data_IF_989497476981
#
_entry.id   IF_989497476981
#
_cell.length_a   1.000
_cell.length_b   1.000
_cell.length_c   1.000
_cell.angle_alpha   90.00
_cell.angle_beta   90.00
_cell.angle_gamma   90.00
#
_symmetry.space_group_name_H-M   'P 1'
#
loop_
_entity.id
_entity.type
_entity.pdbx_description
1 polymer ?
#
# COMPACT_ATOMS: atom_id res chain seq x y z
N UNK A 1 21.40 33.37 -3.79
CA UNK A 1 21.07 32.49 -2.65
C UNK A 1 19.77 31.25 -2.89
N UNK A 2 19.78 31.49 -4.56
CA UNK A 2 18.60 30.16 -5.28
C UNK A 2 19.41 29.07 -4.71
N UNK A 3 20.65 28.56 -5.26
CA UNK A 3 21.42 27.73 -5.03
C UNK A 3 21.09 26.48 -3.03
N UNK A 4 20.73 27.83 -2.57
CA UNK A 4 20.88 27.00 -1.04
C UNK A 4 19.30 26.40 -1.12
N UNK A 5 18.41 26.09 -2.28
CA UNK A 5 17.28 25.47 -2.34
C UNK A 5 16.74 24.45 -3.22
N UNK A 6 18.03 24.00 -3.68
CA UNK A 6 18.52 23.05 -4.45
C UNK A 6 18.67 22.28 -3.61
N UNK A 7 18.77 20.73 -4.01
CA UNK A 7 18.64 19.26 -2.75
C UNK A 7 20.26 19.02 -3.19
N UNK A 8 20.46 18.94 -1.92
CA UNK A 8 22.32 18.47 -2.07
C UNK A 8 22.36 17.11 -1.48
N UNK A 9 22.35 16.35 -1.79
CA UNK A 9 22.02 15.04 -1.53
C UNK A 9 23.54 14.61 -0.45
N UNK A 10 24.72 15.18 -0.53
CA UNK A 10 25.55 15.33 0.65
C UNK A 10 25.45 15.69 1.56
N UNK A 11 24.59 16.33 1.62
CA UNK A 11 24.17 17.49 2.77
C UNK A 11 22.80 17.37 3.79
N UNK A 12 21.99 16.68 3.32
CA UNK A 12 20.48 16.08 3.47
C UNK A 12 19.63 15.05 2.78
N UNK A 13 19.11 14.34 3.09
CA UNK A 13 18.37 13.36 2.63
C UNK A 13 17.04 13.80 1.73
N UNK A 14 16.50 13.34 1.27
CA UNK A 14 15.39 13.96 0.41
C UNK A 14 14.07 14.19 1.24
N UNK A 15 13.75 13.68 2.41
CA UNK A 15 13.11 13.71 3.88
C UNK A 15 13.48 14.91 4.47
N UNK A 16 14.22 15.65 4.69
CA UNK A 16 14.93 16.65 5.00
C UNK A 16 15.08 17.81 4.49
N UNK A 17 15.19 17.44 3.44
CA UNK A 17 15.08 18.63 1.53
C UNK A 17 13.76 18.74 1.75
N UNK A 18 12.48 18.16 1.65
CA UNK A 18 10.83 18.64 1.48
C UNK A 18 10.82 19.32 2.73
N UNK A 19 10.95 18.73 4.18
CA UNK A 19 10.64 19.40 5.62
C UNK A 19 11.12 20.80 5.48
N UNK A 20 12.47 20.68 5.17
CA UNK A 20 13.09 22.42 5.08
C UNK A 20 12.46 23.00 3.86
N UNK A 21 12.10 22.93 2.92
CA UNK A 21 11.13 23.43 1.61
C UNK A 21 9.75 23.87 1.65
N UNK A 22 9.27 22.97 2.91
CA UNK A 22 7.81 23.28 2.80
C UNK A 22 7.96 24.42 4.30
N UNK A 23 8.73 24.52 4.89
CA UNK A 23 9.00 26.31 5.69
C UNK A 23 8.90 27.41 4.46
N UNK A 24 10.17 26.60 3.51
CA UNK A 24 10.46 27.61 2.28
C UNK A 24 9.19 28.41 1.66
N UNK A 25 8.63 27.65 1.01
CA UNK A 25 7.30 27.82 0.76
C UNK A 25 6.34 27.93 1.22
N UNK A 26 6.11 27.94 2.61
CA UNK A 26 4.87 28.69 3.28
C UNK A 26 5.78 30.08 3.51
N UNK A 27 6.56 30.35 3.46
CA UNK A 27 7.47 31.63 3.37
C UNK A 27 7.49 32.45 2.16
N UNK A 28 7.55 31.47 1.38
CA UNK A 28 7.17 32.40 -0.45
C UNK A 28 5.71 32.88 -0.40
N UNK A 29 5.13 31.74 0.22
CA UNK A 29 3.25 31.90 -0.24
C UNK A 29 2.41 32.51 0.54
N UNK A 30 3.09 32.22 1.80
CA UNK A 30 2.24 32.96 3.01
C UNK A 30 2.79 34.40 4.00
N UNK A 31 3.89 34.65 3.63
CA UNK A 31 4.49 35.35 4.08
C UNK A 31 4.71 35.17 5.59
N UNK A 32 5.04 34.10 5.81
CA UNK A 32 5.46 33.33 7.13
C UNK A 32 7.10 33.56 7.14
N UNK A 33 7.45 34.19 8.26
CA UNK A 33 9.13 34.43 8.43
C UNK A 33 9.87 33.44 8.88
N UNK A 34 11.11 33.23 8.19
CA UNK A 34 12.01 31.96 8.33
C UNK A 34 12.30 32.44 9.57
N UNK A 35 12.78 31.30 11.09
CA UNK A 35 13.44 31.87 12.24
C UNK A 35 14.78 32.09 11.83
N UNK A 36 15.65 31.38 10.86
CA UNK A 36 16.84 31.44 10.72
C UNK A 36 17.52 32.66 10.15
N UNK A 37 16.60 33.33 9.45
CA UNK A 37 17.02 34.70 8.27
C UNK A 37 15.98 35.78 9.15
N UNK A 38 15.07 35.38 10.12
CA UNK A 38 14.53 37.04 10.39
C UNK A 38 13.71 37.52 9.67
N UNK A 39 13.34 37.43 8.29
CA UNK A 39 12.03 38.14 7.25
C UNK A 39 11.69 36.77 6.27
N UNK A 40 10.80 37.18 5.33
CA UNK A 40 9.87 36.09 4.73
C UNK A 40 10.60 36.39 3.55
N UNK A 41 10.77 35.30 3.04
CA UNK A 41 11.30 35.34 1.27
C UNK A 41 10.14 35.97 1.13
N UNK A 42 8.91 36.03 0.88
CA UNK A 42 7.66 36.97 -0.18
C UNK A 42 8.27 37.85 -0.89
N UNK A 43 8.85 39.06 0.10
CA UNK A 43 9.31 39.80 -0.17
C UNK A 43 10.61 40.30 -0.27
N UNK A 44 11.53 39.36 -0.44
CA UNK A 44 13.14 39.34 -0.84
C UNK A 44 13.16 38.67 -1.92
N UNK A 45 12.64 37.47 -2.42
CA UNK A 45 12.65 37.05 -3.97
C UNK A 45 11.77 37.48 -5.05
N UNK A 46 12.22 37.69 -6.22
CA UNK A 46 11.61 38.31 -7.35
C UNK A 46 10.53 37.06 -8.19
N UNK A 47 9.73 37.64 -8.39
CA UNK A 47 8.72 36.48 -9.27
C UNK A 47 9.08 35.20 -9.68
N UNK A 48 10.28 35.91 -10.50
CA UNK A 48 10.84 34.68 -11.38
C UNK A 48 12.04 33.54 -10.38
N UNK A 49 12.44 34.21 -9.14
CA UNK A 49 12.68 32.94 -8.66
C UNK A 49 12.42 32.68 -7.51
N UNK A 50 10.90 32.98 -7.46
CA UNK A 50 9.85 32.80 -6.20
C UNK A 50 9.69 31.16 -7.59
N UNK A 51 9.27 31.43 -8.67
CA UNK A 51 9.05 30.20 -9.52
C UNK A 51 10.03 29.46 -9.65
N UNK A 52 11.23 29.64 -9.89
CA UNK A 52 12.45 28.85 -10.31
C UNK A 52 12.13 27.83 -8.86
N UNK A 53 12.20 28.19 -7.99
CA UNK A 53 12.48 27.45 -6.30
C UNK A 53 11.00 26.34 -6.28
N UNK A 54 10.28 27.18 -6.73
CA UNK A 54 8.27 26.23 -6.90
C UNK A 54 8.35 24.97 -7.59
N UNK A 55 8.93 25.36 -8.97
CA UNK A 55 8.98 24.46 -10.05
C UNK A 55 9.93 23.18 -9.99
N UNK A 56 11.22 23.95 -9.17
CA UNK A 56 12.28 22.55 -8.54
C UNK A 56 12.03 22.13 -7.64
N UNK A 57 11.02 22.30 -6.63
CA UNK A 57 10.59 22.05 -5.45
C UNK A 57 9.52 20.94 -5.89
N UNK A 58 8.99 21.51 -6.70
CA UNK A 58 7.59 20.32 -7.37
C UNK A 58 7.92 19.36 -8.59
N UNK A 59 9.12 19.52 -8.85
CA UNK A 59 10.13 18.31 -9.65
C UNK A 59 10.30 17.09 -9.00
N UNK A 60 11.20 17.87 -7.65
CA UNK A 60 11.22 16.57 -6.53
C UNK A 60 10.70 15.62 -6.40
N UNK A 61 9.12 16.15 -6.17
CA UNK A 61 7.93 15.74 -5.51
C UNK A 61 7.24 14.86 -6.36
N UNK A 62 7.28 15.40 -7.65
CA UNK A 62 6.24 14.90 -8.86
C UNK A 62 6.65 13.22 -8.81
N UNK A 63 8.15 12.38 -8.93
CA UNK A 63 7.38 10.99 -9.09
C UNK A 63 7.31 10.24 -7.97
N UNK A 64 6.83 10.91 -6.35
CA UNK A 64 6.20 10.48 -5.18
C UNK A 64 4.55 10.29 -5.31
N UNK A 65 4.24 11.67 -5.42
CA UNK A 65 2.93 12.19 -6.01
C UNK A 65 2.60 10.61 -7.10
N UNK A 66 3.14 10.77 -7.79
CA UNK A 66 2.73 9.62 -9.19
C UNK A 66 2.27 8.42 -8.91
N UNK A 67 3.14 8.22 -8.19
CA UNK A 67 3.59 6.65 -8.09
C UNK A 67 1.99 6.23 -7.00
N UNK A 68 2.31 6.95 -5.51
CA UNK A 68 0.98 7.38 -4.75
C UNK A 68 -0.24 7.29 -5.51
N UNK A 69 -0.35 8.01 -6.34
CA UNK A 69 -1.88 8.07 -7.32
C UNK A 69 -1.77 7.17 -8.40
N UNK A 70 -0.94 6.62 -8.69
CA UNK A 70 -1.47 5.35 -9.77
C UNK A 70 -1.30 4.08 -8.58
N UNK A 71 -1.23 3.75 -7.13
CA UNK A 71 -1.39 2.59 -6.95
C UNK A 71 -2.51 2.99 -6.60
N UNK A 72 -3.50 4.02 -6.51
CA UNK A 72 -4.81 4.19 -5.76
C UNK A 72 -5.29 3.91 -6.73
N UNK A 73 -5.25 4.70 -8.19
CA UNK A 73 -6.03 4.08 -9.26
C UNK A 73 -5.88 2.77 -9.68
N UNK A 74 -4.87 1.84 -9.70
CA UNK A 74 -4.78 0.89 -9.36
C UNK A 74 -6.24 -0.39 -8.51
N UNK A 75 -5.61 0.22 -7.22
CA UNK A 75 -6.21 -0.25 -6.06
C UNK A 75 -7.87 -0.12 -6.26
N UNK A 76 -8.23 1.13 -6.61
CA UNK A 76 -10.15 1.49 -7.03
C UNK A 76 -10.88 1.33 -8.32
N UNK A 77 -9.93 0.78 -9.18
CA UNK A 77 -10.14 0.72 -10.42
C UNK A 77 -10.30 2.08 -10.95
N UNK A 78 -9.74 2.77 -11.10
CA UNK A 78 -10.21 4.08 -11.24
C UNK A 78 -9.31 4.71 -12.67
N UNK A 79 -9.04 3.67 -14.02
CA UNK A 79 -8.28 3.84 -14.95
C UNK A 79 -9.19 4.83 -16.08
N UNK A 80 -10.40 5.09 -16.16
CA UNK A 80 -10.93 5.91 -16.83
C UNK A 80 -10.48 7.36 -16.47
N UNK A 81 -10.42 7.71 -15.62
CA UNK A 81 -10.24 8.82 -14.69
C UNK A 81 -8.95 8.93 -14.11
N UNK A 82 -7.66 8.62 -14.55
CA UNK A 82 -6.64 8.07 -13.91
C UNK A 82 -5.85 9.47 -14.01
N UNK A 83 -6.23 10.41 -15.41
CA UNK A 83 -5.06 11.19 -15.45
C UNK A 83 -5.70 12.73 -15.06
N UNK A 84 -7.13 13.03 -14.89
CA UNK A 84 -8.03 14.00 -14.31
C UNK A 84 -7.13 13.80 -13.09
N UNK A 85 -7.99 12.55 -12.32
CA UNK A 85 -7.19 11.94 -10.99
C UNK A 85 -5.96 12.62 -10.39
N UNK A 86 -5.04 12.05 -11.55
CA UNK A 86 -3.58 12.67 -10.78
C UNK A 86 -3.45 14.09 -11.04
N UNK A 87 -3.76 15.41 -12.08
CA UNK A 87 -3.76 16.19 -12.17
C UNK A 87 -4.81 16.68 -10.90
N UNK A 88 -5.32 16.69 -10.42
CA UNK A 88 -6.43 16.88 -8.95
C UNK A 88 -5.60 17.08 -7.88
N UNK A 89 -4.70 15.44 -7.95
CA UNK A 89 -3.85 14.96 -6.65
C UNK A 89 -2.69 15.70 -6.74
N UNK A 90 -1.75 16.43 -8.00
CA UNK A 90 -0.82 17.05 -7.67
C UNK A 90 -1.23 18.34 -7.09
N UNK A 91 -2.05 19.26 -7.71
CA UNK A 91 -2.86 20.16 -7.20
C UNK A 91 -3.47 20.48 -5.90
N UNK A 92 -3.62 19.23 -5.38
CA UNK A 92 -4.20 19.37 -3.93
C UNK A 92 -3.01 19.03 -2.80
N UNK A 93 -1.43 18.42 -3.36
CA UNK A 93 -0.36 18.11 -2.18
C UNK A 93 0.04 19.20 -2.83
N UNK A 94 0.36 19.89 -4.06
CA UNK A 94 1.22 21.13 -3.83
C UNK A 94 0.39 22.50 -3.01
N UNK A 95 -0.95 22.64 -3.20
CA UNK A 95 -1.60 23.46 -2.50
C UNK A 95 -1.02 23.40 -0.87
N UNK A 96 -1.10 22.13 -0.60
CA UNK A 96 -1.07 22.32 1.09
C UNK A 96 0.25 21.89 1.37
N UNK A 97 1.35 21.37 0.63
CA UNK A 97 2.94 21.37 0.76
C UNK A 97 3.69 22.25 2.22
N UNK A 98 2.62 23.10 1.94
CA UNK A 98 3.30 24.12 3.16
C UNK A 98 3.33 23.60 4.40
N UNK A 99 2.47 23.02 4.92
CA UNK A 99 2.03 22.34 5.81
C UNK A 99 2.78 20.74 5.97
N UNK A 100 3.55 20.23 5.48
CA UNK A 100 4.02 19.39 5.31
C UNK A 100 4.99 19.42 6.25
N UNK A 101 5.25 18.70 7.50
CA UNK A 101 6.30 18.24 8.34
C UNK A 101 6.55 20.03 9.17
N UNK A 102 5.93 20.77 8.90
CA UNK A 102 6.01 21.63 9.43
C UNK A 102 5.11 21.99 11.21
N UNK A 103 5.84 22.38 12.15
CA UNK A 103 5.71 22.70 13.50
C UNK A 103 4.36 23.64 13.61
N UNK A 104 3.94 24.33 12.92
CA UNK A 104 3.03 25.34 12.98
C UNK A 104 1.66 25.08 12.39
N UNK A 105 1.45 23.48 12.18
CA UNK A 105 0.49 23.34 10.97
C UNK A 105 -0.03 21.48 11.81
N UNK A 106 0.88 21.08 13.40
CA UNK A 106 0.75 20.25 13.72
C UNK A 106 0.14 20.23 14.92
N UNK A 107 -0.69 19.08 15.49
CA UNK A 107 -1.12 18.62 16.54
C UNK A 107 -0.60 17.93 17.44
N UNK A 108 0.31 17.09 16.66
CA UNK A 108 1.15 16.00 17.25
C UNK A 108 2.49 16.13 17.09
N UNK A 109 3.08 15.54 17.95
CA UNK A 109 4.73 15.54 17.94
C UNK A 109 4.91 14.46 17.04
N UNK A 110 6.20 14.79 15.68
CA UNK A 110 6.99 13.66 15.09
C UNK A 110 6.65 13.99 13.60
N UNK A 111 7.62 13.55 12.38
CA UNK A 111 7.64 13.79 11.51
C UNK A 111 7.12 12.72 10.96
N UNK A 112 6.28 12.75 10.05
CA UNK A 112 5.49 12.27 8.93
C UNK A 112 6.33 11.77 7.48
N UNK A 113 6.54 10.92 6.52
CA UNK A 113 6.95 10.89 5.48
C UNK A 113 6.11 11.61 4.45
N UNK A 114 6.99 12.17 3.31
CA UNK A 114 5.88 13.01 2.06
C UNK A 114 5.73 11.85 1.63
N UNK A 115 5.49 10.66 1.03
CA UNK A 115 4.75 9.39 1.11
C UNK A 115 3.09 9.30 1.90
N UNK A 116 2.88 9.81 2.97
CA UNK A 116 2.61 9.42 3.92
C UNK A 116 1.32 10.67 4.09
N UNK A 117 2.36 12.20 3.75
CA UNK A 117 1.32 13.25 3.42
C UNK A 117 0.41 13.14 2.67
N UNK A 118 1.00 12.81 0.86
CA UNK A 118 0.42 12.61 -0.45
C UNK A 118 -1.01 11.65 -0.04
N UNK A 119 -0.76 10.81 0.68
CA UNK A 119 -2.02 9.76 1.07
C UNK A 119 -3.19 10.52 1.63
N UNK A 120 -3.14 11.33 2.35
CA UNK A 120 -4.03 12.02 2.98
C UNK A 120 -4.69 12.84 2.07
N UNK A 121 -4.26 13.08 1.14
CA UNK A 121 -4.98 14.08 -0.02
C UNK A 121 -5.38 13.19 -1.60
N UNK A 122 -5.10 11.91 -1.04
CA UNK A 122 -5.41 10.84 -1.99
C UNK A 122 -7.32 10.56 -2.23
N UNK A 123 -8.01 10.75 -1.56
CA UNK A 123 -9.04 10.55 -1.56
C UNK A 123 -10.24 11.78 -2.21
N UNK A 124 -9.66 12.74 -2.06
CA UNK A 124 -10.37 13.78 -2.26
C UNK A 124 -10.24 14.53 -3.30
N UNK A 125 -9.20 14.26 -3.98
CA UNK A 125 -9.04 14.06 -5.66
C UNK A 125 -10.13 13.30 -6.33
N UNK A 126 -10.12 12.47 -6.01
CA UNK A 126 -10.60 10.94 -6.60
C UNK A 126 -12.27 11.10 -6.51
N UNK A 127 -12.75 11.69 -5.54
CA UNK A 127 -14.31 12.18 -5.45
C UNK A 127 -14.49 13.54 -5.88
N UNK A 128 -13.84 14.50 -6.59
CA UNK A 128 -13.69 15.52 -7.42
C UNK A 128 -14.07 15.28 -8.84
N UNK A 129 -12.72 14.54 -9.10
CA UNK A 129 -12.94 13.88 -10.72
C UNK A 129 -14.21 12.91 -10.52
N UNK A 130 -14.61 11.97 -9.81
CA UNK A 130 -15.51 11.23 -10.17
C UNK A 130 -16.79 11.91 -10.24
N UNK A 131 -16.85 12.69 -9.51
CA UNK A 131 -18.40 13.60 -9.56
C UNK A 131 -18.47 14.42 -10.79
N UNK A 132 -17.05 15.17 -11.16
CA UNK A 132 -17.24 15.67 -12.66
C UNK A 132 -17.18 14.93 -13.71
N UNK A 133 -16.61 13.63 -14.19
CA UNK A 133 -16.79 13.01 -15.00
C UNK A 133 -18.18 12.34 -15.17
N UNK A 134 -19.39 12.20 -13.63
CA UNK A 134 -20.29 11.65 -14.05
C UNK A 134 -21.67 12.81 -13.99
N UNK A 135 -20.89 14.00 -14.37
CA UNK A 135 -22.10 15.23 -14.41
C UNK A 135 -22.23 15.63 -12.80
N UNK A 136 -22.54 14.74 -11.48
CA UNK A 136 -22.90 15.04 -10.40
C UNK A 136 -22.21 15.74 -9.58
N UNK A 137 -22.71 16.91 -9.70
CA UNK A 137 -21.96 17.84 -8.66
C UNK A 137 -22.30 17.45 -7.22
N UNK A 138 -21.39 17.72 -6.26
CA UNK A 138 -21.64 17.87 -4.91
C UNK A 138 -23.21 17.46 -4.02
N UNK A 139 -23.53 18.67 -4.93
CA UNK A 139 -25.20 18.58 -3.99
C UNK A 139 -26.39 17.17 -4.85
N UNK A 140 -26.19 16.68 -6.16
CA UNK A 140 -26.51 15.33 -6.74
C UNK A 140 -26.09 14.23 -6.22
N UNK A 141 -24.73 14.42 -5.66
CA UNK A 141 -23.76 13.37 -4.79
C UNK A 141 -24.92 12.98 -3.38
N UNK A 142 -25.00 13.94 -2.85
CA UNK A 142 -25.68 14.39 -1.47
C UNK A 142 -27.51 13.47 -1.70
N UNK A 143 -27.44 14.31 -2.51
CA UNK A 143 -28.94 13.35 -2.97
C UNK A 143 -29.21 11.73 -3.16
N UNK A 144 -28.24 11.43 -4.22
CA UNK A 144 -28.13 9.76 -4.28
C UNK A 144 -28.23 8.98 -2.85
N UNK A 145 -27.40 9.51 -2.37
CA UNK A 145 -27.18 9.38 -0.27
C UNK A 145 -28.18 9.00 0.09
N UNK A 146 -29.41 10.42 0.26
CA UNK A 146 -30.40 10.29 0.76
C UNK A 146 -31.59 9.35 0.48
N UNK A 147 -31.18 9.27 -0.93
CA UNK A 147 -32.63 8.37 -1.56
C UNK A 147 -32.01 6.63 -1.28
N UNK A 148 -30.88 6.41 -1.13
CA UNK A 148 -30.15 5.20 -0.81
C UNK A 148 -30.19 4.58 0.35
N UNK A 149 -30.44 5.74 1.41
CA UNK A 149 -31.01 5.56 2.90
C UNK A 149 -32.37 5.56 3.21
N UNK A 150 -32.78 6.09 2.83
CA UNK A 150 -34.65 6.16 2.95
C UNK A 150 -34.71 4.74 1.73
N UNK A 151 -34.38 4.40 0.41
CA UNK A 151 -34.54 3.07 0.25
C UNK A 151 -34.33 2.00 0.98
N UNK A 152 -33.28 1.73 1.13
CA UNK A 152 -33.03 0.85 2.89
C UNK A 152 -33.81 1.00 4.10
N UNK A 153 -34.51 2.02 4.48
CA UNK A 153 -35.43 2.44 5.32
C UNK A 153 -36.79 1.71 4.88
N UNK A 154 -36.97 2.08 3.43
CA UNK A 154 -38.35 1.12 2.99
C UNK A 154 -38.13 -0.16 3.14
N UNK A 155 -37.45 -0.92 2.33
CA UNK A 155 -37.25 -2.28 2.22
C UNK A 155 -37.13 -2.50 3.81
N UNK A 156 -36.48 -2.29 4.79
CA UNK A 156 -36.11 -2.61 6.13
C UNK A 156 -37.53 -2.88 6.95
N UNK A 157 -37.89 -1.38 6.82
CA UNK A 157 -39.77 -1.52 7.64
C UNK A 157 -40.48 -1.89 7.00
N UNK A 158 -41.23 -1.94 5.72
CA UNK A 158 -42.07 -2.09 5.21
C UNK A 158 -41.96 -3.34 4.34
N UNK A 159 -41.01 -3.99 3.79
CA UNK A 159 -40.29 -5.09 3.16
C UNK A 159 -40.58 -4.56 1.77
N UNK A 160 -40.53 -3.78 1.01
CA UNK A 160 -40.64 -3.39 -0.36
C UNK A 160 -39.61 -3.83 -0.70
N UNK A 161 -39.22 -4.38 -2.03
CA UNK A 161 -38.02 -5.08 -2.80
C UNK A 161 -37.53 -3.17 -3.17
N UNK A 162 -36.04 -3.24 -3.50
CA UNK A 162 -35.61 -1.90 -3.88
C UNK A 162 -35.63 -1.88 -5.20
N UNK A 163 -36.41 -2.55 -6.58
CA UNK A 163 -36.68 -2.08 -7.78
C UNK A 163 -37.68 -1.39 -7.64
N UNK A 164 -38.77 -2.05 -6.46
CA UNK A 164 -40.45 -1.66 -7.09
C UNK A 164 -40.61 -0.24 -5.65
N UNK A 165 -39.28 -0.14 -5.38
CA UNK A 165 -39.71 1.52 -4.52
C UNK A 165 -39.74 2.76 -5.70
N UNK A 166 -40.77 3.87 -5.23
CA UNK A 166 -41.50 5.09 -6.18
C UNK A 166 -40.60 6.12 -5.78
N UNK A 167 -40.14 7.30 -6.88
CA UNK A 167 -39.99 8.32 -6.28
C UNK A 167 -40.86 8.86 -5.26
N UNK A 168 -42.58 8.53 -5.17
CA UNK A 168 -43.28 9.19 -4.16
C UNK A 168 -43.05 8.34 -2.82
N UNK A 169 -42.81 6.48 -2.65
CA UNK A 169 -42.35 6.20 -1.60
C UNK A 169 -41.20 7.00 -0.93
N UNK A 170 -40.26 7.27 -1.55
CA UNK A 170 -39.23 7.54 -1.45
C UNK A 170 -39.40 9.25 -0.33
N UNK A 171 -40.11 10.14 -1.41
CA UNK A 171 -40.76 11.33 -1.13
C UNK A 171 -41.51 11.57 0.23
N UNK A 172 -42.25 10.32 0.52
CA UNK A 172 -42.92 10.30 1.88
C UNK A 172 -42.17 9.47 3.33
N UNK A 173 -41.32 8.84 2.95
CA UNK A 173 -40.30 8.39 3.54
C UNK A 173 -38.84 8.74 4.07
N UNK A 174 -38.38 9.86 3.74
CA UNK A 174 -37.29 10.58 4.00
C UNK A 174 -37.27 10.95 5.18
N UNK A 175 -37.85 11.80 5.35
CA UNK A 175 -38.02 12.66 6.61
C UNK A 175 -37.12 11.64 7.98
N UNK A 176 -37.82 10.91 7.72
CA UNK A 176 -36.75 9.53 9.02
C UNK A 176 -35.97 9.36 8.66
N UNK A 177 -35.10 9.59 7.90
CA UNK A 177 -33.61 9.43 7.45
C UNK A 177 -33.22 10.68 6.92
N UNK A 178 -33.10 11.80 7.18
CA UNK A 178 -32.50 12.92 6.99
C UNK A 178 -33.36 14.24 6.76
N UNK A 179 -32.63 15.24 7.33
CA UNK A 179 -33.23 16.42 7.40
C UNK A 179 -33.84 17.17 6.26
N UNK A 180 -32.89 16.93 5.47
CA UNK A 180 -32.87 17.23 3.93
C UNK A 180 -33.93 16.90 3.16
N UNK A 181 -35.01 17.12 2.40
CA UNK A 181 -36.03 17.70 1.81
C UNK A 181 -35.98 17.50 0.23
N UNK A 182 -36.37 16.76 -0.39
CA UNK A 182 -35.89 16.61 -2.02
C UNK A 182 -37.35 16.42 -2.46
N UNK A 183 -37.59 16.96 -3.91
CA UNK A 183 -38.79 17.31 -4.43
C UNK A 183 -39.06 15.96 -5.17
N UNK A 184 -40.53 15.29 -5.28
CA UNK A 184 -40.66 13.77 -5.68
C UNK A 184 -39.86 13.60 -7.42
N UNK A 185 -39.95 15.26 -8.22
CA UNK A 185 -39.08 14.98 -9.78
C UNK A 185 -37.33 15.27 -9.45
N UNK A 186 -37.14 15.90 -8.51
CA UNK A 186 -35.54 15.89 -8.15
C UNK A 186 -35.04 14.06 -7.80
N UNK A 187 -36.10 13.96 -6.94
CA UNK A 187 -35.92 11.95 -6.70
C UNK A 187 -36.14 10.85 -7.65
N UNK A 188 -37.18 11.33 -8.70
CA UNK A 188 -37.34 10.35 -10.06
C UNK A 188 -36.16 10.68 -11.16
N UNK A 189 -35.56 11.86 -11.23
CA UNK A 189 -34.28 11.99 -12.09
C UNK A 189 -33.16 11.45 -11.73
N UNK A 190 -32.86 11.53 -10.09
CA UNK A 190 -31.80 11.12 -9.38
C UNK A 190 -31.53 9.58 -9.43
N UNK A 191 -33.39 8.81 -9.20
CA UNK A 191 -32.98 7.41 -9.73
C UNK A 191 -32.51 6.93 -10.93
N UNK A 192 -33.24 7.73 -12.05
CA UNK A 192 -33.08 7.07 -13.54
C UNK A 192 -31.27 7.31 -13.76
N UNK A 193 -30.75 8.09 -13.45
CA UNK A 193 -29.16 8.61 -13.46
C UNK A 193 -28.71 7.37 -12.73
N UNK A 194 -29.22 6.72 -11.74
CA UNK A 194 -28.62 5.88 -11.25
C UNK A 194 -28.13 4.16 -11.77
N UNK A 195 -29.52 4.17 -12.90
CA UNK A 195 -29.89 3.22 -14.00
C UNK A 195 -28.71 2.76 -14.85
N UNK A 196 -27.29 3.90 -15.28
CA UNK A 196 -26.71 3.75 -16.59
C UNK A 196 -25.56 3.23 -16.24
N UNK A 197 -24.98 2.12 -16.23
CA UNK A 197 -23.76 1.59 -16.21
C UNK A 197 -23.68 0.20 -17.01
N UNK A 198 -22.74 -0.45 -17.71
CA UNK A 198 -21.60 -0.01 -18.32
C UNK A 198 -21.27 -1.34 -19.53
N UNK A 199 -20.63 -0.85 -20.82
CA UNK A 199 -19.89 -1.96 -21.32
C UNK A 199 -18.53 -1.41 -21.34
N UNK A 200 -18.17 -2.85 -21.42
CA UNK A 200 -16.68 -3.73 -21.00
C UNK A 200 -15.65 -3.21 -22.86
N UNK A 201 -14.71 -3.26 -22.76
CA UNK A 201 -13.34 -3.39 -23.69
C UNK A 201 -13.34 -2.07 -24.18
N UNK A 202 -12.18 -1.61 -23.88
CA UNK A 202 -11.32 -1.35 -25.10
C UNK A 202 -10.14 -0.97 -23.85
N UNK A 203 -9.13 -2.02 -24.16
CA UNK A 203 -7.57 -2.22 -24.03
C UNK A 203 -6.69 -1.39 -23.75
N UNK A 204 -5.86 -1.60 -22.40
CA UNK A 204 -4.75 -2.11 -22.46
C UNK A 204 -4.04 -0.51 -23.56
N UNK A 205 -3.20 0.32 -22.79
CA UNK A 205 -1.89 0.53 -23.12
C UNK A 205 -1.22 1.98 -21.95
N UNK A 206 -0.01 1.74 -21.63
CA UNK A 206 1.29 2.36 -20.95
C UNK A 206 0.79 2.59 -18.96
N UNK A 207 1.45 1.57 -18.50
CA UNK A 207 1.85 1.98 -17.19
C UNK A 207 3.05 1.50 -17.11
N UNK A 208 4.05 1.19 -17.52
CA UNK A 208 5.38 1.00 -17.30
C UNK A 208 5.78 1.85 -17.02
N UNK A 209 6.19 1.92 -15.46
CA UNK A 209 7.17 2.09 -14.72
C UNK A 209 7.83 1.32 -13.49
N UNK A 210 8.08 0.17 -13.73
CA UNK A 210 8.77 -0.87 -12.60
C UNK A 210 10.04 -0.06 -13.31
N UNK A 211 10.67 1.20 -12.45
CA UNK A 211 12.19 0.98 -11.94
C UNK A 211 12.51 2.15 -11.32
N UNK A 212 13.38 1.74 -10.14
CA UNK A 212 13.79 3.10 -9.07
C UNK A 212 12.27 3.03 -8.20
N UNK A 213 12.25 2.41 -6.95
CA UNK A 213 11.54 2.57 -6.07
C UNK A 213 13.02 2.33 -4.80
N UNK A 214 14.06 2.59 -4.78
CA UNK A 214 15.01 2.48 -3.71
C UNK A 214 15.58 3.73 -3.34
N UNK A 215 14.14 4.43 -2.42
CA UNK A 215 14.11 5.68 -1.91
C UNK A 215 13.01 5.12 -0.39
N UNK A 216 13.45 4.52 0.64
CA UNK A 216 13.65 4.99 2.15
C UNK A 216 12.50 5.27 2.73
N UNK A 217 11.62 4.39 3.01
CA UNK A 217 10.97 4.48 4.28
C UNK A 217 11.82 3.55 5.17
N UNK A 218 12.21 4.60 6.23
CA UNK A 218 13.39 4.34 7.24
C UNK A 218 12.01 3.84 8.19
N UNK A 219 11.84 2.65 8.53
CA UNK A 219 10.95 1.96 9.82
C UNK A 219 11.24 2.98 11.07
N UNK A 220 10.71 3.31 11.86
CA UNK A 220 10.69 3.96 12.95
C UNK A 220 11.52 2.37 13.44
N UNK A 221 12.37 3.02 15.05
CA UNK A 221 12.84 1.64 15.28
C UNK A 221 12.14 0.84 16.15
N UNK A 222 10.94 1.73 16.72
CA UNK A 222 9.97 0.81 17.51
C UNK A 222 9.03 -0.47 16.82
N UNK A 223 9.21 0.12 15.89
CA UNK A 223 8.28 -0.86 14.54
C UNK A 223 9.42 -2.11 13.79
N UNK A 224 10.46 -1.74 14.10
CA UNK A 224 11.60 -2.37 13.54
C UNK A 224 11.31 -3.49 14.67
N UNK A 225 12.01 -2.86 15.78
CA UNK A 225 11.41 -3.86 17.12
C UNK A 225 10.77 -4.82 17.17
N UNK A 226 9.48 -4.18 17.20
CA UNK A 226 8.09 -4.57 17.09
C UNK A 226 8.32 -6.06 16.22
N UNK A 227 8.54 -6.23 14.85
CA UNK A 227 9.07 -7.51 14.07
C UNK A 227 10.15 -7.82 14.65
N UNK A 228 11.42 -7.95 15.15
CA UNK A 228 12.06 -8.86 15.44
C UNK A 228 12.11 -9.52 16.36
N UNK A 229 11.05 -8.66 17.41
CA UNK A 229 10.31 -9.61 18.90
C UNK A 229 9.17 -10.71 18.03
N UNK A 230 8.32 -10.26 16.95
CA UNK A 230 7.83 -11.54 16.70
C UNK A 230 8.37 -12.83 15.81
N UNK A 231 9.32 -12.25 15.04
CA UNK A 231 10.40 -13.05 14.29
C UNK A 231 11.27 -14.14 15.52
N UNK A 232 11.62 -13.69 16.20
CA UNK A 232 12.00 -14.17 17.51
C UNK A 232 11.27 -14.65 18.16
N UNK A 233 10.19 -15.36 18.08
CA UNK A 233 9.00 -16.42 18.69
C UNK A 233 8.50 -17.15 17.78
N UNK A 234 9.15 -17.15 16.62
CA UNK A 234 8.95 -18.32 14.95
C UNK A 234 9.96 -19.20 15.27
N UNK A 235 9.83 -20.48 15.50
CA UNK A 235 10.45 -21.62 15.57
C UNK A 235 11.55 -21.49 14.25
N UNK A 236 12.63 -22.68 14.27
CA UNK A 236 13.55 -22.49 12.99
C UNK A 236 12.97 -22.73 12.09
N UNK A 237 11.81 -23.95 11.76
CA UNK A 237 11.21 -24.39 10.47
C UNK A 237 10.65 -23.34 10.47
N UNK A 238 9.70 -22.59 11.08
CA UNK A 238 8.28 -21.11 10.62
C UNK A 238 9.27 -19.71 10.04
N UNK A 239 10.62 -19.81 10.84
CA UNK A 239 11.16 -18.94 10.24
C UNK A 239 12.06 -18.79 8.98
N UNK A 240 12.48 -19.72 8.36
CA UNK A 240 12.73 -20.79 7.14
C UNK A 240 11.65 -20.32 5.93
N UNK A 241 10.14 -20.77 6.75
CA UNK A 241 9.28 -20.99 5.35
C UNK A 241 8.70 -19.02 5.26
N UNK A 242 9.16 -18.50 6.44
CA UNK A 242 8.68 -17.43 6.48
C UNK A 242 9.75 -16.56 5.41
N UNK A 243 11.24 -16.70 5.55
CA UNK A 243 11.70 -15.93 4.44
C UNK A 243 11.66 -16.46 3.22
N UNK A 244 11.23 -17.93 2.94
CA UNK A 244 10.85 -18.50 1.75
C UNK A 244 9.72 -17.99 1.05
N UNK A 245 8.68 -17.90 1.87
CA UNK A 245 7.06 -16.94 1.11
C UNK A 245 7.45 -16.14 0.56
N UNK A 246 8.70 -15.18 1.32
CA UNK A 246 8.51 -13.76 0.93
C UNK A 246 10.12 -13.54 -0.03
N UNK A 247 10.48 -14.62 -0.69
CA UNK A 247 11.55 -14.86 -1.76
C UNK A 247 13.01 -14.01 -1.08
N UNK A 248 13.08 -14.01 0.09
CA UNK A 248 14.67 -14.01 0.76
C UNK A 248 15.18 -15.11 0.95
N UNK A 249 14.88 -16.54 0.59
CA UNK A 249 15.57 -17.76 0.84
C UNK A 249 16.79 -17.18 -0.57
N UNK A 250 18.33 -18.25 -0.35
CA UNK A 250 18.79 -18.29 -2.29
C UNK A 250 18.25 -19.30 -2.90
N UNK A 251 18.14 -18.53 -4.10
CA UNK A 251 18.13 -19.58 -5.94
C UNK A 251 18.00 -21.13 -5.20
N UNK A 252 18.49 -21.40 -4.49
CA UNK A 252 18.34 -22.95 -4.49
C UNK A 252 17.09 -23.50 -4.08
N UNK A 253 16.16 -22.25 -3.69
CA UNK A 253 15.14 -22.76 -2.31
C UNK A 253 13.84 -21.98 -3.33
N UNK A 254 14.26 -21.21 -4.12
CA UNK A 254 13.37 -20.20 -5.24
C UNK A 254 12.82 -21.46 -6.23
N UNK A 255 11.59 -21.86 -6.13
CA UNK A 255 10.79 -22.07 -7.12
C UNK A 255 11.44 -23.62 -7.39
N UNK A 256 11.66 -24.60 -6.09
CA UNK A 256 11.75 -25.85 -6.08
C UNK A 256 9.99 -26.60 -5.74
N UNK A 257 10.30 -27.53 -6.53
CA UNK A 257 9.05 -27.99 -5.54
C UNK A 257 8.81 -28.75 -4.41
N UNK A 258 7.92 -28.82 -3.36
CA UNK A 258 7.47 -29.08 -2.24
C UNK A 258 8.07 -30.82 -1.88
N UNK A 259 8.19 -31.38 -2.87
CA UNK A 259 8.67 -32.62 -3.04
C UNK A 259 10.57 -32.82 -2.48
N UNK A 260 10.76 -31.76 -3.54
CA UNK A 260 12.41 -31.49 -3.54
C UNK A 260 12.96 -30.98 -2.14
N UNK A 261 12.14 -29.90 -1.71
CA UNK A 261 12.39 -29.12 -0.26
C UNK A 261 12.26 -30.35 1.16
N UNK A 262 11.00 -31.09 0.76
CA UNK A 262 11.02 -32.40 2.21
C UNK A 262 12.55 -33.35 2.08
N UNK A 263 13.10 -32.93 0.93
CA UNK A 263 14.24 -34.20 0.85
C UNK A 263 15.68 -33.28 1.19
N UNK A 264 15.50 -32.41 1.15
CA UNK A 264 16.47 -31.05 0.92
C UNK A 264 17.51 -31.29 2.26
N UNK A 265 18.12 -31.54 2.33
CA UNK A 265 19.74 -32.00 3.21
C UNK A 265 19.56 -31.29 4.35
N UNK A 266 19.80 -29.73 3.87
CA UNK A 266 20.47 -28.61 4.80
C UNK A 266 18.58 -28.28 5.23
N UNK A 267 17.56 -28.18 4.70
CA UNK A 267 16.47 -27.82 5.25
C UNK A 267 15.89 -29.20 6.31
N UNK A 268 16.56 -29.96 6.34
CA UNK A 268 16.20 -31.12 7.55
C UNK A 268 17.29 -31.28 8.03
N UNK A 269 18.29 -30.44 8.62
CA UNK A 269 18.75 -30.27 9.83
C UNK A 269 17.93 -29.14 10.24
N UNK A 270 17.27 -28.17 10.39
CA UNK A 270 16.05 -27.21 10.63
C UNK A 270 14.99 -27.83 11.03
N UNK A 271 14.88 -28.82 10.22
CA UNK A 271 13.42 -29.37 10.79
C UNK A 271 13.63 -30.58 11.59
N UNK A 272 14.48 -30.74 11.96
CA UNK A 272 15.16 -31.77 13.34
C UNK A 272 15.58 -31.08 14.42
N UNK A 273 15.77 -29.55 14.48
CA UNK A 273 15.89 -28.92 15.19
C UNK A 273 14.27 -28.24 15.92
N UNK A 274 13.65 -28.17 15.02
CA UNK A 274 12.32 -27.64 15.24
C UNK A 274 11.37 -28.85 15.80
N UNK A 275 10.69 -28.18 17.22
CA UNK A 275 9.94 -29.50 18.14
C UNK A 275 8.83 -30.06 17.27
N UNK A 276 7.99 -29.56 16.33
CA UNK A 276 7.37 -29.96 15.79
C UNK A 276 7.49 -30.21 14.76
N UNK A 277 8.18 -29.83 14.33
CA UNK A 277 8.61 -30.49 12.71
C UNK A 277 9.47 -31.95 12.51
N UNK A 278 9.91 -32.24 13.47
CA UNK A 278 11.05 -33.18 13.64
C UNK A 278 9.81 -34.53 14.22
N UNK A 279 8.70 -34.44 14.92
CA UNK A 279 7.83 -35.24 14.90
C UNK A 279 6.85 -35.70 13.21
N UNK A 280 7.27 -35.22 11.87
CA UNK A 280 6.58 -35.18 10.83
C UNK A 280 7.74 -35.89 9.88
N UNK A 281 8.97 -35.95 10.13
CA UNK A 281 9.82 -37.22 9.42
C UNK A 281 9.60 -38.27 9.94
N UNK A 282 9.96 -38.67 8.57
CA UNK A 282 9.46 -40.29 7.83
C UNK A 282 10.72 -40.32 6.84
N UNK A 283 11.33 -42.25 6.78
CA UNK A 283 11.47 -42.72 5.94
C UNK A 283 10.90 -43.77 4.90
N UNK A 284 10.92 -43.98 3.64
CA UNK A 284 9.72 -44.02 2.68
C UNK A 284 11.60 -43.85 1.21
N UNK A 285 10.07 -44.89 0.25
CA UNK A 285 10.99 -43.94 -0.92
C UNK A 285 9.99 -42.79 -1.50
N UNK A 286 10.85 -41.72 -2.12
CA UNK A 286 9.82 -40.16 -2.65
C UNK A 286 10.35 -40.39 -4.50
N UNK A 287 9.55 -40.06 -4.58
CA UNK A 287 9.13 -39.79 -6.34
C UNK A 287 9.27 -38.03 -6.68
N UNK A 288 9.81 -37.52 -6.87
CA UNK A 288 9.38 -35.89 -7.50
C UNK A 288 9.50 -36.06 -8.98
N UNK A 289 8.49 -35.66 -8.89
CA UNK A 289 7.54 -35.74 -10.80
C UNK A 289 8.62 -34.60 -11.51
N UNK A 290 8.45 -33.37 -11.22
CA UNK A 290 8.82 -32.32 -12.25
C UNK A 290 10.17 -31.61 -11.37
N UNK A 291 11.49 -31.93 -11.02
CA UNK A 291 12.16 -31.52 -10.59
C UNK A 291 12.84 -30.27 -10.97
N UNK A 292 12.96 -28.83 -10.17
CA UNK A 292 13.61 -27.67 -10.66
C UNK A 292 14.53 -27.30 -10.17
N UNK A 293 15.06 -26.61 -10.94
CA UNK A 293 16.27 -25.27 -10.68
C UNK A 293 16.07 -24.33 -10.91
N UNK A 294 16.56 -23.67 -10.13
CA UNK A 294 16.24 -21.81 -10.90
C UNK A 294 14.84 -21.77 -10.97
N UNK A 295 13.72 -22.36 -10.91
CA UNK A 295 12.33 -21.81 -11.29
C UNK A 295 12.13 -22.89 -12.73
N UNK A 296 13.14 -23.35 -12.96
CA UNK A 296 13.19 -23.98 -14.62
C UNK A 296 12.93 -25.74 -14.42
N UNK A 297 12.31 -26.57 -15.02
CA UNK A 297 12.28 -28.00 -15.10
C UNK A 297 13.26 -28.43 -15.37
N UNK A 298 14.25 -29.35 -14.89
CA UNK A 298 15.36 -30.06 -15.04
C UNK A 298 14.98 -31.50 -16.02
N UNK A 299 15.23 -31.18 -17.32
CA UNK A 299 15.29 -32.00 -18.25
C UNK A 299 16.04 -33.73 -17.88
N UNK A 300 15.20 -34.62 -17.51
CA UNK A 300 15.83 -36.25 -17.12
C UNK A 300 14.68 -36.78 -16.93
N UNK A 301 12.91 -36.18 -16.38
CA UNK A 301 12.27 -36.96 -16.02
C UNK A 301 12.12 -37.18 -14.45
N UNK A 302 11.30 -37.91 -13.66
CA UNK A 302 10.80 -37.79 -12.30
C UNK A 302 12.48 -38.62 -11.37
N UNK A 303 12.75 -37.70 -10.46
CA UNK A 303 13.61 -38.28 -9.48
C UNK A 303 13.27 -38.95 -8.25
N UNK A 304 13.60 -40.58 -8.41
CA UNK A 304 13.01 -41.50 -7.60
C UNK A 304 14.54 -41.48 -6.47
N UNK A 305 13.83 -41.17 -5.14
CA UNK A 305 14.59 -41.52 -4.12
C UNK A 305 14.15 -42.37 -3.15
N UNK A 306 14.90 -43.37 -2.90
CA UNK A 306 14.74 -44.80 -2.43
C UNK A 306 15.18 -44.75 -0.79
N UNK A 307 14.02 -45.54 -0.03
CA UNK A 307 14.34 -45.16 1.51
C UNK A 307 14.99 -43.86 2.02
N UNK A 308 14.69 -42.96 1.96
CA UNK A 308 15.35 -41.73 2.30
C UNK A 308 14.19 -41.04 3.46
N UNK A 309 15.25 -40.60 4.35
CA UNK A 309 14.52 -39.61 5.26
C UNK A 309 13.89 -38.05 5.13
N UNK A 310 12.56 -37.50 4.75
CA UNK A 310 12.26 -36.28 4.20
C UNK A 310 11.03 -36.31 5.35
N UNK A 311 10.77 -35.15 5.25
CA UNK A 311 9.05 -34.18 5.61
C UNK A 311 8.06 -34.58 5.37
N UNK A 312 6.93 -34.94 5.81
CA UNK A 312 5.83 -35.24 5.58
C UNK A 312 4.85 -33.47 4.33
N UNK A 313 5.22 -33.57 2.95
CA UNK A 313 5.08 -32.76 1.88
C UNK A 313 3.27 -32.05 2.92
N UNK A 314 2.76 -32.94 2.72
CA UNK A 314 1.57 -32.27 3.41
C UNK A 314 1.31 -31.40 4.37
N UNK A 315 2.06 -31.32 5.14
CA UNK A 315 3.02 -30.75 6.75
C UNK A 315 3.23 -29.12 6.51
N UNK A 316 4.28 -29.64 5.28
CA UNK A 316 4.94 -28.16 4.92
C UNK A 316 4.21 -27.23 4.41
N UNK A 317 3.09 -27.96 3.49
CA UNK A 317 1.77 -26.90 2.79
C UNK A 317 0.88 -26.48 4.39
N UNK A 318 0.62 -27.28 5.08
CA UNK A 318 0.21 -26.68 5.88
C UNK A 318 1.06 -25.66 7.06
N UNK A 319 2.13 -25.58 7.43
CA UNK A 319 2.86 -24.94 7.99
C UNK A 319 3.56 -23.30 7.29
N UNK A 320 3.12 -23.12 5.63
CA UNK A 320 3.44 -22.39 4.63
C UNK A 320 1.54 -21.40 4.90
N UNK A 321 0.92 -22.02 4.77
CA UNK A 321 -0.45 -20.98 5.35
C UNK A 321 -0.07 -20.59 6.31
N UNK A 322 0.09 -21.47 7.18
CA UNK A 322 0.14 -21.22 9.02
C UNK A 322 1.23 -19.86 8.88
N UNK A 323 2.50 -19.93 8.28
CA UNK A 323 3.21 -18.77 8.48
C UNK A 323 2.84 -17.54 7.77
N UNK A 324 2.24 -17.46 6.38
CA UNK A 324 1.42 -16.66 6.36
C UNK A 324 0.35 -16.08 7.50
N UNK A 325 -0.40 -16.75 7.93
CA UNK A 325 -2.04 -16.35 8.83
C UNK A 325 -0.98 -15.80 10.15
N UNK A 326 -0.06 -16.65 10.29
CA UNK A 326 0.57 -15.86 11.33
C UNK A 326 1.07 -14.34 11.34
N UNK A 327 1.46 -13.83 10.07
CA UNK A 327 1.99 -12.40 10.04
C UNK A 327 0.57 -11.44 9.63
N UNK A 328 -0.60 -12.14 8.58
CA UNK A 328 -1.70 -11.23 8.83
C UNK A 328 -2.42 -11.26 10.33
N UNK A 329 -1.97 -11.59 11.32
CA UNK A 329 -2.93 -11.38 12.61
C UNK A 329 -2.18 -10.90 13.12
N UNK A 330 -0.69 -11.10 13.52
CA UNK A 330 0.13 -9.85 13.80
C UNK A 330 0.09 -8.31 13.35
N UNK A 331 -0.24 -8.56 11.83
CA UNK A 331 -0.20 -6.80 11.48
C UNK A 331 -1.67 -6.59 11.69
N UNK A 332 -2.71 -7.33 11.85
CA UNK A 332 -3.75 -6.80 12.41
C UNK A 332 -3.81 -6.43 13.80
N UNK A 333 -3.10 -7.24 15.00
CA UNK A 333 -3.22 -6.99 16.15
C UNK A 333 -2.74 -5.50 16.45
N UNK A 334 -1.52 -5.68 15.70
CA UNK A 334 -0.59 -4.86 16.32
C UNK A 334 -1.02 -2.94 15.09
N UNK A 335 -2.33 -3.02 14.45
CA UNK A 335 -2.82 -2.13 13.53
C UNK A 335 -1.80 -1.19 12.95
N UNK A 336 -0.64 -2.34 12.09
CA UNK A 336 0.50 -1.96 10.91
C UNK A 336 -0.28 -1.87 9.66
N UNK A 337 0.41 -0.77 9.07
CA UNK A 337 -0.21 -0.43 7.63
C UNK A 337 0.78 -1.34 6.97
N UNK A 338 0.75 -1.39 5.46
CA UNK A 338 1.21 -2.25 4.26
C UNK A 338 2.85 -1.67 4.57
N UNK A 339 3.46 -0.46 4.74
CA UNK A 339 4.92 -0.09 4.68
C UNK A 339 5.51 -0.38 5.88
N UNK A 340 4.79 0.15 7.08
CA UNK A 340 5.46 -0.58 8.49
C UNK A 340 5.75 -1.97 8.11
N UNK A 341 5.01 -2.68 7.51
CA UNK A 341 5.28 -4.29 7.18
C UNK A 341 6.67 -4.40 6.09
N UNK A 342 6.69 -3.81 4.78
CA UNK A 342 7.32 -3.92 4.00
C UNK A 342 8.77 -3.40 4.30
N UNK A 343 8.76 -1.67 4.81
CA UNK A 343 10.00 -1.37 5.11
C UNK A 343 10.93 -2.47 6.22
N UNK A 344 10.36 -2.94 7.19
CA UNK A 344 10.94 -3.85 8.88
C UNK A 344 10.97 -5.33 7.85
N UNK A 345 10.01 -5.89 6.99
CA UNK A 345 10.13 -7.14 7.09
C UNK A 345 11.57 -7.23 5.91
N UNK A 346 11.93 -6.60 5.09
CA UNK A 346 12.62 -6.42 4.01
C UNK A 346 14.45 -6.69 4.49
N UNK A 347 14.28 -6.16 5.83
CA UNK A 347 15.51 -5.85 6.69
C UNK A 347 15.55 -7.27 7.56
N UNK A 348 14.97 -7.41 8.43
CA UNK A 348 14.37 -8.21 9.01
C UNK A 348 14.26 -10.03 8.61
N UNK A 349 13.72 -9.85 7.37
CA UNK A 349 13.99 -11.69 6.13
C UNK A 349 15.43 -11.73 5.90
N UNK A 350 16.35 -9.98 5.94
CA UNK A 350 17.84 -10.80 4.75
C UNK A 350 18.35 -10.96 6.22
N UNK A 351 18.33 -10.34 7.07
CA UNK A 351 18.66 -10.71 8.53
C UNK A 351 18.86 -12.15 9.72
N UNK A 352 17.21 -12.30 9.19
CA UNK A 352 17.09 -13.74 9.22
C UNK A 352 17.49 -14.91 8.41
N UNK A 353 17.43 -14.54 7.70
CA UNK A 353 18.21 -15.50 6.46
C UNK A 353 19.83 -16.09 6.69
N UNK A 354 20.28 -14.52 6.93
CA UNK A 354 21.76 -14.94 7.27
C UNK A 354 21.99 -15.27 8.28
N UNK A 355 21.16 -15.04 9.47
CA UNK A 355 21.80 -16.21 10.69
C UNK A 355 20.75 -17.47 10.72
N UNK A 356 20.05 -17.99 9.76
CA UNK A 356 19.95 -19.36 9.27
C UNK A 356 20.96 -19.81 8.17
N UNK A 357 21.27 -19.28 7.65
CA UNK A 357 22.12 -19.51 6.46
C UNK A 357 23.44 -20.10 7.17
N UNK A 358 23.71 -19.17 7.94
CA UNK A 358 25.20 -19.09 8.87
C UNK A 358 25.14 -20.14 9.93
N UNK A 359 23.91 -20.95 10.20
CA UNK A 359 23.91 -22.02 11.44
C UNK A 359 23.73 -23.38 11.03
N UNK A 360 22.69 -23.11 9.68
CA UNK A 360 22.30 -25.08 8.86
C UNK A 360 23.75 -24.80 7.79
N UNK A 361 24.05 -23.56 7.09
CA UNK A 361 25.01 -23.95 5.95
C UNK A 361 23.80 -23.92 4.68
N UNK A 362 22.71 -22.81 4.54
CA UNK A 362 21.81 -22.85 3.59
C UNK A 362 23.09 -21.85 2.99
N UNK A 363 23.45 -22.85 1.77
CA UNK A 363 23.91 -22.05 0.69
C UNK A 363 23.01 -21.87 -0.92
#
# INVERSE_FOLDING_TARGET
>A
MINSFYYNPVEECKADYLTRMAKVIDSIRNGVELPEFGFSLRELLSEEEKREVEDYVFNIMLPTIKEEGCYYIRKNGMKAIAEDYLNQLYLEVWKNFHKFNNPSYKETEGTCSFRTFVKIYTKDPARTVTNNENGVSKRAGYKKNIIKKTQRYITSNYGIDVDDITAEDIFANMKEVSATQLSVNDIAKTMSLMMRRAGMEDIENSCDYASEMEELYIASQKITDIFHAFVDKLRPMQRFIFCQNFGFCSEKYDDITLAQLACDADFLKIVKEDVIGKKHLVTSDVQIDAPRKNGSVIQGGPIVLCNVEHIDVNFITHQRVRCRDLIVEFVKEKGLDEYDVMSSLTQILGETWDELSTQYGLR
#
